data_IF_004428718251
#
_entry.id   IF_004428718251
#
_cell.length_a   1.000
_cell.length_b   1.000
_cell.length_c   1.000
_cell.angle_alpha   90.00
_cell.angle_beta   90.00
_cell.angle_gamma   90.00
#
_symmetry.space_group_name_H-M   'P 1'
#
loop_
_entity.id
_entity.type
_entity.pdbx_description
1 polymer ?
#
# COMPACT_ATOMS: atom_id res chain seq x y z
N UNK A 1 -44.27 -17.45 7.94
CA UNK A 1 -42.81 -17.45 6.97
C UNK A 1 -42.57 -15.70 7.90
N UNK A 2 -42.02 -15.84 8.36
CA UNK A 2 -40.23 -15.23 8.83
C UNK A 2 -39.74 -14.86 7.86
N UNK A 3 -38.99 -14.01 7.30
CA UNK A 3 -38.29 -13.39 6.45
C UNK A 3 -36.80 -13.19 7.68
N UNK A 4 -35.78 -14.03 7.64
CA UNK A 4 -34.76 -13.14 8.31
C UNK A 4 -34.26 -12.29 7.46
N UNK A 5 -34.30 -10.96 8.30
CA UNK A 5 -33.50 -10.25 7.90
C UNK A 5 -32.32 -10.48 7.70
N UNK A 6 -31.70 -10.64 6.87
CA UNK A 6 -29.95 -10.60 6.72
C UNK A 6 -29.50 -9.32 6.49
N UNK A 7 -28.94 -9.06 7.83
CA UNK A 7 -27.87 -7.95 7.76
C UNK A 7 -26.80 -8.13 7.25
N UNK A 8 -27.05 -7.25 5.80
CA UNK A 8 -25.93 -7.67 4.88
C UNK A 8 -24.39 -6.21 5.83
N UNK A 9 -23.83 -7.32 7.06
CA UNK A 9 -22.96 -6.63 7.51
C UNK A 9 -21.77 -6.95 7.38
N UNK A 10 -21.63 -8.75 6.89
CA UNK A 10 -20.25 -9.10 6.75
C UNK A 10 -20.23 -9.46 5.41
N UNK A 11 -20.14 -8.68 4.18
CA UNK A 11 -19.20 -8.27 3.25
C UNK A 11 -18.04 -7.65 3.61
N UNK A 12 -17.32 -8.63 3.90
CA UNK A 12 -15.92 -8.21 4.46
C UNK A 12 -15.10 -7.53 3.11
N UNK A 13 -14.92 -6.45 3.10
CA UNK A 13 -14.78 -5.83 2.24
C UNK A 13 -13.03 -6.57 1.68
N UNK A 14 -13.43 -7.46 0.73
CA UNK A 14 -11.42 -8.11 0.05
C UNK A 14 -10.51 -7.00 -0.65
N UNK A 15 -10.07 -7.16 -0.45
CA UNK A 15 -8.74 -6.32 -0.86
C UNK A 15 -8.69 -6.57 -1.99
N UNK A 16 -7.92 -5.61 -3.11
CA UNK A 16 -7.25 -5.83 -4.63
C UNK A 16 -6.98 -6.65 -4.96
N UNK A 17 -5.81 -6.94 -3.82
CA UNK A 17 -4.79 -7.29 -3.91
C UNK A 17 -4.76 -8.26 -2.69
N UNK A 18 -4.28 -9.00 -2.87
CA UNK A 18 -3.43 -9.83 -1.18
C UNK A 18 -2.15 -9.85 -0.54
N UNK A 19 -1.73 -9.61 0.81
CA UNK A 19 -0.78 -9.32 1.41
C UNK A 19 0.31 -10.26 0.53
N UNK A 20 0.23 -11.84 0.58
CA UNK A 20 1.27 -12.64 0.00
C UNK A 20 1.49 -12.34 -1.73
N UNK A 21 0.52 -11.77 -1.97
CA UNK A 21 1.31 -11.48 -3.48
C UNK A 21 2.10 -9.78 -3.80
N UNK A 22 2.00 -8.67 -2.60
CA UNK A 22 2.75 -7.99 -2.49
C UNK A 22 3.93 -8.22 -1.60
N UNK A 23 3.86 -9.07 -1.22
CA UNK A 23 5.21 -9.56 -0.39
C UNK A 23 6.55 -10.15 -1.27
N UNK A 24 5.65 -11.28 -2.35
CA UNK A 24 6.38 -12.02 -3.45
C UNK A 24 7.26 -10.72 -4.25
N UNK A 25 6.06 -9.18 -4.53
CA UNK A 25 6.54 -8.25 -5.77
C UNK A 25 7.71 -7.67 -4.86
N UNK A 26 7.64 -7.40 -3.53
CA UNK A 26 8.21 -7.02 -2.73
C UNK A 26 9.64 -7.74 -2.74
N UNK A 27 9.26 -8.85 -2.84
CA UNK A 27 10.95 -9.78 -3.00
C UNK A 27 11.65 -9.67 -3.97
N UNK A 28 10.60 -10.01 -5.04
CA UNK A 28 11.59 -10.14 -6.27
C UNK A 28 11.91 -8.76 -7.22
N UNK A 29 11.39 -7.56 -6.22
CA UNK A 29 11.98 -6.05 -6.46
C UNK A 29 10.86 -5.19 -7.58
N UNK A 30 9.55 -6.32 -7.99
CA UNK A 30 8.48 -5.24 -9.04
C UNK A 30 8.16 -4.68 -8.18
N UNK A 31 7.87 -4.83 -6.95
CA UNK A 31 6.97 -3.85 -6.07
C UNK A 31 8.39 -2.68 -5.23
N UNK A 32 7.72 -1.59 -4.49
CA UNK A 32 8.57 -1.33 -3.54
C UNK A 32 7.71 -0.29 -2.59
N UNK A 33 8.22 -0.27 -1.22
CA UNK A 33 7.70 0.34 -0.02
C UNK A 33 7.74 2.11 -0.43
N UNK A 34 7.12 2.81 -0.42
CA UNK A 34 7.42 4.81 -0.17
C UNK A 34 8.68 4.80 0.33
N UNK A 35 8.80 4.53 1.57
CA UNK A 35 10.18 4.42 2.44
C UNK A 35 10.65 3.51 3.26
N UNK A 36 12.11 3.08 3.06
CA UNK A 36 12.41 1.84 4.66
C UNK A 36 11.80 2.23 5.76
N UNK A 37 10.95 3.27 6.02
CA UNK A 37 10.52 3.31 7.29
C UNK A 37 8.64 3.83 6.85
N UNK A 38 8.43 3.88 5.58
CA UNK A 38 7.17 3.56 5.86
C UNK A 38 6.81 3.18 4.38
N UNK A 39 6.06 1.56 5.67
CA UNK A 39 5.94 0.35 4.42
C UNK A 39 4.40 0.06 4.46
N UNK A 40 3.67 1.64 4.69
CA UNK A 40 2.05 1.37 4.91
C UNK A 40 1.25 1.62 2.78
N UNK A 41 2.41 2.01 2.30
CA UNK A 41 2.45 1.92 0.77
C UNK A 41 3.27 1.47 -0.29
N UNK A 42 3.08 0.83 -0.81
CA UNK A 42 3.51 0.16 -2.18
C UNK A 42 3.71 0.88 -2.69
N UNK A 43 4.59 0.80 -4.40
CA UNK A 43 4.05 1.37 -5.91
C UNK A 43 4.34 -0.02 -6.18
N UNK A 44 3.14 -0.47 -7.26
CA UNK A 44 3.03 -1.42 -8.02
C UNK A 44 2.46 -1.76 -8.85
N UNK A 45 2.77 -1.99 -10.28
CA UNK A 45 2.11 -1.78 -11.45
C UNK A 45 1.55 -0.56 -11.94
N UNK A 46 2.67 0.26 -11.23
CA UNK A 46 2.04 1.39 -12.11
C UNK A 46 1.17 2.34 -10.86
N UNK A 47 0.85 1.98 -9.91
CA UNK A 47 -0.43 2.45 -9.08
C UNK A 47 0.20 2.23 -7.66
N UNK A 48 -0.31 2.97 -6.85
CA UNK A 48 -0.07 3.05 -5.59
C UNK A 48 -0.89 2.26 -4.70
N UNK A 49 -0.61 1.84 -3.81
CA UNK A 49 -1.28 0.59 -2.57
C UNK A 49 -1.07 0.87 -1.49
N UNK A 50 -2.22 0.80 -0.72
CA UNK A 50 -2.54 0.99 0.99
C UNK A 50 -2.58 -0.18 1.77
N UNK A 51 -1.60 -0.36 2.67
CA UNK A 51 -1.77 -2.23 3.71
C UNK A 51 -3.17 -1.63 4.36
N UNK A 52 -3.85 -2.53 4.60
CA UNK A 52 -4.75 -2.67 5.57
C UNK A 52 -4.80 -4.23 6.04
N UNK A 53 -5.89 -4.64 6.65
CA UNK A 53 -5.89 -5.84 7.70
C UNK A 53 -6.48 -6.92 6.67
N UNK A 54 -7.31 -6.16 5.32
CA UNK A 54 -7.38 -7.61 4.74
C UNK A 54 -6.55 -7.25 3.47
N UNK A 55 -5.39 -7.06 3.21
CA UNK A 55 -4.65 -6.68 1.77
C UNK A 55 -4.32 -5.38 1.21
N UNK A 56 -4.08 -5.27 0.25
CA UNK A 56 -3.62 -3.96 -0.40
C UNK A 56 -4.44 -3.41 -1.66
N UNK A 57 -4.95 -2.21 -1.41
CA UNK A 57 -6.20 -1.45 -1.91
C UNK A 57 -5.82 -0.39 -2.59
N UNK A 58 -5.77 -0.46 -3.86
CA UNK A 58 -5.44 0.39 -5.05
C UNK A 58 -5.79 1.66 -4.33
N UNK A 59 -4.60 2.84 -4.60
CA UNK A 59 -5.20 4.20 -5.00
C UNK A 59 -5.53 4.82 -6.11
N UNK A 60 -6.96 5.13 -6.13
CA UNK A 60 -7.66 5.25 -7.55
C UNK A 60 -8.22 6.74 -7.28
N UNK A 61 -7.34 7.17 -6.06
CA UNK A 61 -7.79 9.03 -6.54
C UNK A 61 -6.17 9.25 -6.92
N UNK A 62 -6.07 10.39 -8.05
CA UNK A 62 -5.05 11.28 -8.58
C UNK A 62 -4.44 11.79 -8.50
N UNK A 63 -5.56 12.44 -7.09
CA UNK A 63 -4.07 13.61 -6.60
C UNK A 63 -3.83 13.25 -5.32
N UNK A 64 -4.30 12.14 -4.76
CA UNK A 64 -3.63 11.81 -3.56
C UNK A 64 -2.36 10.52 -4.15
N UNK A 65 -2.82 9.82 -5.05
CA UNK A 65 -1.51 9.30 -5.81
C UNK A 65 -0.15 10.45 -6.42
N UNK A 66 -0.85 10.92 -7.02
CA UNK A 66 0.40 12.21 -7.30
C UNK A 66 1.01 12.69 -5.39
N UNK A 67 0.64 13.03 -4.46
CA UNK A 67 0.54 13.03 -3.35
C UNK A 67 1.82 12.12 -2.56
N UNK A 68 1.83 11.15 -2.99
CA UNK A 68 2.02 9.82 -2.62
C UNK A 68 3.71 9.71 -3.77
N UNK A 69 3.81 10.03 -4.39
CA UNK A 69 4.91 10.49 -5.34
C UNK A 69 5.84 11.43 -4.60
N UNK A 70 5.30 12.31 -4.42
CA UNK A 70 6.13 13.77 -3.73
C UNK A 70 6.71 13.56 -2.39
N UNK A 71 5.63 12.90 -1.54
CA UNK A 71 6.07 12.06 -0.19
C UNK A 71 7.66 11.30 -0.76
N UNK A 72 7.24 9.96 -1.60
CA UNK A 72 8.28 9.29 -1.86
C UNK A 72 9.90 9.85 -2.33
N UNK A 73 9.26 10.79 -3.51
CA UNK A 73 10.97 11.43 -3.70
C UNK A 73 11.70 12.47 -2.55
N UNK A 74 10.98 12.87 -1.48
CA UNK A 74 10.72 13.28 -0.65
C UNK A 74 11.47 12.79 0.60
N UNK A 75 10.90 10.97 0.97
CA UNK A 75 11.69 10.60 1.73
C UNK A 75 13.18 9.48 1.29
N UNK A 76 13.48 9.57 0.07
CA UNK A 76 14.57 8.80 -0.47
C UNK A 76 15.91 9.41 -0.59
N UNK A 77 15.82 11.28 -0.15
CA UNK A 77 16.57 12.37 0.46
C UNK A 77 16.87 12.09 1.35
N UNK A 78 15.83 11.26 2.01
CA UNK A 78 16.22 11.27 3.91
C UNK A 78 16.68 10.48 4.55
N UNK A 79 16.16 9.31 3.44
CA UNK A 79 16.42 7.94 3.76
C UNK A 79 18.52 7.94 3.28
N UNK A 80 18.70 8.33 2.23
CA UNK A 80 20.30 8.42 2.06
C UNK A 80 20.99 9.44 2.74
N UNK A 81 20.21 10.48 3.49
CA UNK A 81 21.14 11.03 4.52
C UNK A 81 20.92 10.54 5.59
N UNK A 82 20.50 9.17 6.56
CA UNK A 82 20.28 8.20 7.30
C UNK A 82 21.41 7.93 7.24
N UNK A 83 21.36 6.66 6.06
CA UNK A 83 21.96 5.91 5.62
C UNK A 83 23.94 6.55 5.79
N UNK A 84 24.02 7.63 5.23
CA UNK A 84 25.29 8.50 5.10
C UNK A 84 25.85 8.86 6.84
N UNK A 85 24.52 9.11 7.96
CA UNK A 85 25.17 9.52 9.00
C UNK A 85 25.61 8.33 10.15
N UNK A 86 25.40 6.88 9.53
CA UNK A 86 25.05 5.69 10.04
C UNK A 86 26.69 4.89 9.85
N UNK A 87 27.41 5.86 8.42
CA UNK A 87 28.28 4.94 8.32
C UNK A 87 29.50 5.34 8.76
#
# INVERSE_FOLDING_TARGET
MRGTMMTNSDAGMMADLSHAVMDAALADGSAHHLSETITDFAWYRSSWWIFDRAGWWEVTRADVAAGLDLMAANMRLADEAVRWSSS
#
